data_IF_486953953627
#
_entry.id   IF_486953953627
#
_cell.length_a   1.000
_cell.length_b   1.000
_cell.length_c   1.000
_cell.angle_alpha   90.00
_cell.angle_beta   90.00
_cell.angle_gamma   90.00
#
_symmetry.space_group_name_H-M   'P 1'
#
loop_
_entity.id
_entity.type
_entity.pdbx_description
1 polymer ?
#
# COMPACT_ATOMS: atom_id res chain seq x y z
N UNK A 1 20.64 76.35 11.20
CA UNK A 1 21.19 76.16 9.80
C UNK A 1 22.38 75.73 9.83
N UNK A 2 23.36 74.18 9.67
CA UNK A 2 22.40 72.88 8.70
C UNK A 2 22.92 71.71 9.51
N UNK A 3 22.02 70.80 9.48
CA UNK A 3 22.53 69.60 9.40
C UNK A 3 23.41 68.74 8.52
N UNK A 4 24.29 68.20 8.10
CA UNK A 4 24.84 67.22 7.36
C UNK A 4 26.10 66.23 8.11
N UNK A 5 26.44 64.92 7.96
CA UNK A 5 25.64 64.03 7.15
C UNK A 5 25.75 63.04 8.16
N UNK A 6 25.04 61.69 8.49
CA UNK A 6 25.46 60.64 8.47
C UNK A 6 25.79 59.72 7.57
N UNK A 7 26.94 59.55 6.79
CA UNK A 7 27.49 58.11 5.83
C UNK A 7 26.85 57.07 6.42
N UNK A 8 25.15 56.57 6.04
CA UNK A 8 25.36 54.88 5.80
C UNK A 8 25.56 54.87 4.52
N UNK A 9 26.11 53.46 4.50
CA UNK A 9 26.55 52.52 3.58
C UNK A 9 25.80 51.87 3.10
N UNK A 10 24.74 52.63 2.08
CA UNK A 10 24.14 51.28 1.66
C UNK A 10 24.29 50.98 0.53
N UNK A 11 24.72 49.31 1.45
CA UNK A 11 25.14 48.25 -0.36
C UNK A 11 23.60 48.03 -0.74
N UNK A 12 23.21 48.70 -1.64
CA UNK A 12 22.26 48.28 -2.54
C UNK A 12 22.96 46.93 -3.17
N UNK A 13 22.25 45.79 -2.86
CA UNK A 13 21.77 44.17 -3.41
C UNK A 13 21.64 44.60 -4.48
N UNK A 14 21.48 44.82 -5.63
CA UNK A 14 20.53 44.65 -6.56
C UNK A 14 20.49 43.47 -7.14
N UNK A 15 19.83 42.44 -6.62
CA UNK A 15 19.32 41.48 -6.67
C UNK A 15 18.89 41.54 -8.54
N UNK A 16 20.03 41.25 -9.35
CA UNK A 16 19.54 40.46 -10.87
C UNK A 16 18.54 39.69 -10.62
N UNK A 17 17.52 39.97 -10.77
CA UNK A 17 15.87 39.00 -11.12
C UNK A 17 16.16 38.57 -12.36
N UNK A 18 16.90 38.31 -12.69
CA UNK A 18 17.19 37.25 -14.33
C UNK A 18 15.00 36.83 -14.26
N UNK A 19 14.99 37.69 -15.36
CA UNK A 19 12.96 37.41 -15.59
C UNK A 19 13.25 35.68 -15.92
N UNK A 20 12.31 35.14 -15.09
CA UNK A 20 11.71 33.86 -15.33
C UNK A 20 11.23 33.98 -16.62
N UNK A 21 12.18 33.64 -17.50
CA UNK A 21 11.47 33.60 -18.84
C UNK A 21 10.25 32.40 -18.76
N UNK A 22 9.25 33.00 -19.03
CA UNK A 22 7.87 32.56 -18.94
C UNK A 22 8.54 31.51 -19.72
N UNK A 23 7.73 30.09 -19.76
CA UNK A 23 8.05 29.01 -20.62
C UNK A 23 7.30 29.12 -22.20
N UNK A 24 7.70 29.54 -22.79
CA UNK A 24 6.96 29.49 -24.25
C UNK A 24 5.44 28.66 -23.93
N UNK A 25 4.54 29.05 -23.68
CA UNK A 25 3.00 27.92 -24.08
C UNK A 25 2.78 27.67 -25.67
N UNK A 26 3.28 27.11 -26.34
CA UNK A 26 2.87 26.89 -27.41
C UNK A 26 0.95 26.79 -27.75
N UNK A 27 0.41 27.27 -28.89
CA UNK A 27 -0.68 26.81 -28.46
C UNK A 27 -1.42 25.47 -28.71
N UNK A 28 -2.71 25.17 -28.31
CA UNK A 28 -3.23 23.77 -28.21
C UNK A 28 -2.96 23.47 -29.63
N UNK A 29 -3.62 21.86 -29.87
CA UNK A 29 -3.23 20.88 -31.47
C UNK A 29 -4.50 21.14 -32.00
N UNK A 30 -4.12 21.85 -33.04
CA UNK A 30 -5.83 22.12 -34.16
C UNK A 30 -6.17 20.20 -34.40
N UNK A 31 -5.26 19.35 -34.23
CA UNK A 31 -5.35 18.22 -35.06
C UNK A 31 -4.81 17.14 -33.96
N UNK A 32 -5.20 16.25 -33.52
CA UNK A 32 -4.31 15.13 -32.95
C UNK A 32 -4.53 13.38 -33.40
N UNK A 33 -3.12 13.24 -34.06
CA UNK A 33 -3.09 11.85 -35.07
C UNK A 33 -2.96 10.70 -34.35
N UNK A 34 -3.66 9.51 -33.77
CA UNK A 34 -3.29 8.58 -32.91
C UNK A 34 -2.96 7.20 -33.80
N UNK A 35 -1.77 6.77 -33.41
CA UNK A 35 -1.47 5.43 -34.18
C UNK A 35 -1.04 4.47 -32.99
N UNK A 36 -1.14 3.10 -33.50
CA UNK A 36 -0.51 2.06 -33.09
C UNK A 36 0.87 1.93 -33.00
N UNK A 37 1.55 1.20 -31.61
CA UNK A 37 3.10 0.77 -31.78
C UNK A 37 2.98 -0.41 -31.33
N UNK A 38 3.27 -1.74 -31.34
CA UNK A 38 2.94 -3.24 -30.94
C UNK A 38 4.28 -3.48 -29.77
N UNK A 39 5.29 -2.46 -29.93
CA UNK A 39 6.67 -2.72 -29.57
C UNK A 39 6.72 -1.15 -28.71
N UNK A 40 7.16 -1.49 -27.35
CA UNK A 40 7.32 -0.42 -27.02
C UNK A 40 9.10 0.49 -26.95
N UNK A 41 9.68 -0.66 -27.59
CA UNK A 41 11.13 0.01 -27.50
C UNK A 41 11.12 0.82 -28.76
N UNK A 42 10.15 0.54 -29.99
CA UNK A 42 9.98 1.35 -31.03
C UNK A 42 9.36 3.01 -30.84
N UNK A 43 8.23 2.79 -29.70
CA UNK A 43 7.50 3.61 -29.75
C UNK A 43 8.37 4.50 -29.24
N UNK A 44 9.23 4.38 -27.80
CA UNK A 44 10.64 5.33 -27.35
C UNK A 44 11.07 6.12 -28.38
N UNK A 45 12.03 4.99 -29.30
CA UNK A 45 12.41 5.79 -30.11
C UNK A 45 12.04 6.14 -31.49
N UNK A 46 10.91 6.10 -31.54
CA UNK A 46 10.00 7.12 -32.16
C UNK A 46 10.24 8.45 -31.71
N UNK A 47 9.19 8.76 -30.58
CA UNK A 47 9.94 10.21 -29.84
C UNK A 47 10.67 10.48 -29.52
N UNK A 48 11.64 9.51 -29.99
CA UNK A 48 12.92 10.45 -29.41
C UNK A 48 13.39 11.18 -30.68
N UNK A 49 13.18 10.27 -32.16
CA UNK A 49 13.01 11.08 -33.48
C UNK A 49 12.56 11.88 -33.89
N UNK A 50 11.59 11.77 -33.20
CA UNK A 50 10.26 12.81 -33.63
C UNK A 50 9.14 12.85 -34.64
N UNK A 51 9.39 11.31 -34.68
CA UNK A 51 8.26 10.40 -35.50
C UNK A 51 6.69 10.08 -35.02
N UNK A 52 7.18 10.39 -33.58
CA UNK A 52 6.27 10.67 -32.47
C UNK A 52 6.30 11.67 -31.99
N UNK A 53 5.05 12.48 -31.04
CA UNK A 53 5.43 13.54 -30.53
C UNK A 53 5.03 12.96 -29.01
N UNK A 54 4.24 12.26 -28.45
CA UNK A 54 3.94 10.98 -27.31
C UNK A 54 4.03 9.89 -27.68
N UNK A 55 4.68 8.92 -27.31
CA UNK A 55 3.94 7.79 -26.82
C UNK A 55 3.14 7.41 -25.58
N UNK A 56 1.73 7.41 -25.72
CA UNK A 56 0.71 7.71 -24.89
C UNK A 56 0.37 6.09 -24.34
N UNK A 57 1.68 5.65 -23.59
CA UNK A 57 1.69 4.55 -23.24
C UNK A 57 2.70 4.66 -22.20
N UNK A 58 2.60 4.50 -20.82
CA UNK A 58 3.37 4.37 -19.67
C UNK A 58 4.33 3.03 -19.53
N UNK A 59 5.78 3.19 -19.82
CA UNK A 59 6.27 2.33 -19.55
C UNK A 59 7.78 2.16 -18.54
N UNK A 60 8.02 1.25 -17.49
CA UNK A 60 8.79 0.71 -16.53
C UNK A 60 10.27 2.22 -16.76
N UNK A 61 10.68 2.64 -15.61
CA UNK A 61 11.83 3.19 -15.48
C UNK A 61 12.95 2.50 -16.09
N UNK A 62 13.24 0.98 -15.63
CA UNK A 62 14.28 0.00 -15.98
C UNK A 62 13.88 0.16 -17.81
N UNK A 63 13.45 0.76 -18.43
CA UNK A 63 13.68 0.25 -20.09
C UNK A 63 14.07 1.45 -21.01
N UNK A 64 14.34 3.00 -19.65
CA UNK A 64 15.08 3.82 -20.09
C UNK A 64 16.40 4.01 -19.40
N UNK A 65 16.87 2.91 -18.36
CA UNK A 65 18.18 3.24 -18.08
C UNK A 65 19.44 3.00 -19.08
N UNK A 66 19.00 1.56 -19.85
CA UNK A 66 20.33 1.26 -20.89
C UNK A 66 20.10 1.91 -22.40
N UNK A 67 19.19 3.21 -22.82
CA UNK A 67 19.21 3.72 -23.89
C UNK A 67 20.05 4.37 -23.89
N UNK A 68 21.00 4.41 -25.28
CA UNK A 68 21.92 5.60 -25.99
C UNK A 68 21.54 7.08 -25.41
N UNK A 69 22.34 8.05 -24.78
CA UNK A 69 22.24 9.33 -24.29
C UNK A 69 21.75 10.32 -25.73
N UNK A 70 22.00 9.59 -26.99
CA UNK A 70 21.55 10.48 -27.75
C UNK A 70 19.74 10.37 -27.91
N UNK A 71 19.15 9.30 -27.85
CA UNK A 71 17.41 9.10 -27.80
C UNK A 71 17.45 9.42 -26.29
N UNK A 72 18.02 9.91 -24.81
CA UNK A 72 17.30 9.66 -23.78
C UNK A 72 17.78 11.47 -23.70
N UNK A 73 18.51 12.05 -24.72
CA UNK A 73 18.32 13.44 -24.58
C UNK A 73 17.53 13.91 -25.18
N UNK A 74 16.26 13.54 -26.00
CA UNK A 74 15.46 14.10 -26.98
C UNK A 74 13.99 13.76 -25.98
N UNK A 75 14.24 13.31 -25.12
CA UNK A 75 12.87 12.74 -24.53
C UNK A 75 12.87 13.51 -23.12
N UNK A 76 11.79 13.96 -22.61
CA UNK A 76 11.07 14.06 -21.71
C UNK A 76 10.44 13.32 -21.15
N UNK A 77 10.52 12.35 -19.91
CA UNK A 77 9.90 11.27 -19.42
C UNK A 77 8.88 12.31 -18.24
N UNK A 78 7.76 11.71 -18.27
CA UNK A 78 6.60 12.13 -17.74
C UNK A 78 6.32 11.26 -16.54
N UNK A 79 6.91 11.05 -15.34
CA UNK A 79 5.98 10.34 -14.28
C UNK A 79 4.71 10.10 -14.52
N UNK A 80 4.16 8.53 -14.09
CA UNK A 80 2.86 8.40 -13.55
C UNK A 80 3.21 7.40 -12.60
N UNK A 81 2.75 7.29 -11.34
CA UNK A 81 2.20 6.37 -10.37
C UNK A 81 1.37 5.07 -11.04
N UNK A 82 1.38 4.25 -12.20
CA UNK A 82 0.54 3.99 -12.70
C UNK A 82 -0.05 2.29 -11.95
N UNK A 83 0.29 1.83 -10.77
CA UNK A 83 -0.04 0.94 -9.61
C UNK A 83 0.65 0.53 -8.46
N UNK A 84 -0.30 -0.03 -7.41
CA UNK A 84 0.45 -0.24 -6.10
C UNK A 84 -0.07 -1.69 -5.77
N UNK A 85 0.96 -2.52 -5.39
CA UNK A 85 1.38 -3.68 -4.60
C UNK A 85 1.12 -4.35 -3.34
N UNK A 86 0.26 -4.89 -3.18
CA UNK A 86 0.48 -5.75 -1.90
C UNK A 86 0.35 -7.31 -2.27
N UNK A 87 0.49 -7.70 -0.30
CA UNK A 87 0.90 -9.23 -0.16
C UNK A 87 -0.32 -9.27 0.40
N UNK A 88 -1.87 -10.13 -0.08
CA UNK A 88 -3.30 -10.25 0.52
C UNK A 88 -2.94 -11.89 1.48
N UNK A 89 -3.36 -11.73 2.49
CA UNK A 89 -3.21 -12.53 4.13
C UNK A 89 -4.02 -13.20 3.80
N UNK A 90 -5.00 -14.85 3.91
CA UNK A 90 -6.34 -15.31 3.97
C UNK A 90 -6.42 -15.24 5.26
N UNK A 91 -6.88 -14.79 6.21
CA UNK A 91 -7.65 -14.98 7.81
C UNK A 91 -8.81 -16.22 8.17
N UNK A 92 -8.75 -16.63 6.87
CA UNK A 92 -9.75 -18.15 6.83
C UNK A 92 -9.26 -19.35 8.78
N UNK A 93 -10.44 -19.41 8.99
CA UNK A 93 -10.74 -20.19 10.46
C UNK A 93 -12.31 -20.74 10.40
N UNK A 94 -12.03 -21.83 11.37
CA UNK A 94 -13.11 -22.54 11.78
C UNK A 94 -14.28 -21.98 12.47
N UNK A 95 -14.97 -21.23 13.12
CA UNK A 95 -15.88 -20.57 14.21
C UNK A 95 -15.54 -20.52 15.48
N UNK A 96 -14.85 -22.57 15.61
CA UNK A 96 -14.60 -22.96 16.88
C UNK A 96 -13.33 -23.24 17.17
N UNK A 97 -12.32 -22.21 16.44
CA UNK A 97 -11.01 -22.55 16.26
C UNK A 97 -10.56 -21.55 15.80
N UNK A 98 -10.03 -20.21 16.24
CA UNK A 98 -9.40 -19.19 15.98
C UNK A 98 -7.60 -19.69 14.89
N UNK A 99 -7.42 -21.00 14.59
CA UNK A 99 -5.93 -21.78 14.23
C UNK A 99 -6.39 -22.23 13.44
N UNK A 100 -7.56 -23.04 13.08
CA UNK A 100 -7.97 -24.14 12.36
C UNK A 100 -8.98 -23.98 11.47
N UNK A 101 -8.59 -24.67 9.99
CA UNK A 101 -9.35 -24.34 9.04
C UNK A 101 -9.69 -26.38 8.68
N UNK A 102 -11.33 -26.45 8.60
CA UNK A 102 -11.80 -28.13 8.17
C UNK A 102 -12.31 -27.92 6.45
N UNK A 103 -11.20 -28.78 5.81
CA UNK A 103 -12.11 -28.81 4.84
C UNK A 103 -11.84 -30.49 4.60
N UNK A 104 -13.41 -31.13 4.35
CA UNK A 104 -14.05 -32.33 4.55
C UNK A 104 -13.93 -32.65 5.56
N UNK A 105 -13.44 -33.44 5.43
CA UNK A 105 -12.66 -34.74 6.99
C UNK A 105 -11.30 -34.16 7.96
N UNK A 106 -10.52 -33.53 6.75
CA UNK A 106 -9.00 -32.80 7.39
C UNK A 106 -9.31 -31.46 8.07
N UNK A 107 -8.23 -31.24 9.08
CA UNK A 107 -8.14 -29.98 9.53
C UNK A 107 -6.74 -29.39 9.16
N UNK A 108 -6.79 -28.12 8.70
CA UNK A 108 -5.31 -27.60 8.70
C UNK A 108 -5.11 -26.48 9.77
N UNK A 109 -3.89 -26.51 9.77
CA UNK A 109 -3.39 -25.10 10.60
C UNK A 109 -3.21 -24.28 9.51
N UNK A 110 -3.97 -22.78 9.77
CA UNK A 110 -3.59 -22.30 8.97
C UNK A 110 -2.95 -20.37 9.95
N UNK A 111 -1.55 -20.10 9.92
CA UNK A 111 -0.63 -19.79 10.51
C UNK A 111 -1.02 -18.14 10.21
N UNK A 112 -1.91 -17.45 9.25
CA UNK A 112 -2.19 -16.55 8.91
C UNK A 112 -3.63 -16.21 8.98
N UNK A 113 -4.73 -17.30 10.08
CA UNK A 113 -5.86 -16.40 10.51
C UNK A 113 -5.25 -16.09 12.10
N UNK A 114 -3.72 -16.50 12.37
CA UNK A 114 -3.02 -15.14 13.75
C UNK A 114 -2.81 -13.77 13.06
N UNK A 115 -3.25 -12.84 14.02
CA UNK A 115 -3.20 -11.88 13.45
C UNK A 115 -1.86 -11.01 13.46
N UNK A 116 -1.06 -11.78 14.66
CA UNK A 116 0.22 -11.33 15.00
C UNK A 116 1.37 -11.87 13.94
N UNK A 117 0.98 -12.82 13.25
CA UNK A 117 1.92 -13.87 12.27
C UNK A 117 1.79 -12.70 10.80
N UNK A 118 0.63 -12.15 10.94
CA UNK A 118 -0.31 -11.35 9.36
C UNK A 118 0.68 -9.87 9.70
N UNK A 119 0.55 -9.62 11.08
CA UNK A 119 1.33 -7.95 11.40
C UNK A 119 2.62 -8.14 11.17
N UNK A 120 3.51 -9.15 11.57
CA UNK A 120 4.55 -9.14 11.36
C UNK A 120 5.11 -9.56 10.12
N UNK A 121 4.62 -9.97 8.88
CA UNK A 121 5.28 -9.44 7.84
C UNK A 121 5.13 -8.38 6.93
N UNK A 122 4.60 -7.16 7.96
CA UNK A 122 5.25 -5.84 7.66
C UNK A 122 6.98 -5.07 7.71
N UNK A 123 7.27 -6.18 9.18
CA UNK A 123 8.67 -6.54 9.49
C UNK A 123 9.55 -7.15 8.57
N UNK A 124 9.10 -8.05 7.90
CA UNK A 124 9.43 -9.16 7.32
C UNK A 124 9.53 -8.72 5.83
N UNK A 125 9.11 -8.23 5.16
CA UNK A 125 8.90 -7.37 3.68
C UNK A 125 10.17 -6.26 3.37
N UNK A 126 11.17 -6.16 3.18
CA UNK A 126 11.91 -5.22 2.88
C UNK A 126 11.07 -4.11 1.39
N UNK A 127 10.48 -3.32 1.74
CA UNK A 127 10.01 -2.63 0.81
C UNK A 127 10.73 -1.69 -0.10
N UNK A 128 12.21 -1.44 0.33
CA UNK A 128 13.52 -0.76 -0.36
C UNK A 128 14.04 -1.36 -1.03
N UNK A 129 13.63 -3.20 -0.52
CA UNK A 129 14.33 -4.21 -1.44
C UNK A 129 13.48 -4.67 -3.10
N UNK A 130 12.40 -4.35 -2.81
CA UNK A 130 11.54 -4.34 -3.54
C UNK A 130 11.60 -3.27 -4.85
N UNK A 131 11.84 -2.16 -4.17
CA UNK A 131 12.01 -0.76 -4.72
C UNK A 131 13.17 -1.18 -5.77
N UNK A 132 14.42 -1.09 -4.72
CA UNK A 132 15.52 -1.01 -5.03
C UNK A 132 16.24 -1.97 -6.76
N UNK A 133 15.50 -3.15 -5.97
CA UNK A 133 16.30 -4.66 -7.06
C UNK A 133 15.17 -5.16 -7.96
N UNK A 134 13.47 -4.89 -7.13
CA UNK A 134 12.86 -5.78 -8.20
C UNK A 134 12.17 -4.73 -9.26
N UNK A 135 12.40 -3.38 -8.69
CA UNK A 135 11.58 -2.20 -9.81
C UNK A 135 12.50 -1.70 -10.23
N UNK A 136 14.06 -1.79 -9.64
CA UNK A 136 15.21 -0.97 -10.25
C UNK A 136 14.85 0.96 -10.19
N UNK A 137 14.84 1.33 -9.01
CA UNK A 137 14.25 2.42 -8.71
C UNK A 137 12.85 3.04 -9.24
N UNK A 138 12.25 1.95 -9.58
CA UNK A 138 11.05 2.90 -10.61
C UNK A 138 9.62 2.58 -9.61
N UNK A 139 9.68 2.75 -8.26
CA UNK A 139 8.61 2.74 -7.51
C UNK A 139 8.95 3.72 -6.07
N UNK A 140 8.00 3.36 -4.75
CA UNK A 140 8.28 4.12 -4.01
C UNK A 140 7.94 2.89 -2.79
N UNK A 141 8.22 3.07 -1.53
CA UNK A 141 7.49 2.30 -0.34
C UNK A 141 6.76 2.32 0.01
N UNK A 142 5.66 1.55 0.16
CA UNK A 142 4.32 1.70 -0.16
C UNK A 142 4.00 0.60 1.88
N UNK A 143 3.34 1.92 2.90
CA UNK A 143 3.31 0.92 4.13
C UNK A 143 1.35 0.38 4.42
N UNK A 144 0.67 1.76 4.20
CA UNK A 144 -0.48 1.37 4.16
C UNK A 144 -1.38 1.45 2.65
N UNK A 145 -2.75 1.60 2.88
CA UNK A 145 -3.73 1.95 1.96
C UNK A 145 -3.79 3.23 0.92
N UNK A 146 -2.57 3.96 1.70
CA UNK A 146 -2.37 5.42 0.69
C UNK A 146 -1.50 5.59 0.30
N UNK A 147 -1.10 5.82 -1.19
CA UNK A 147 -0.15 6.00 -1.90
C UNK A 147 0.60 7.11 -1.87
N UNK A 148 2.19 7.04 -1.67
CA UNK A 148 3.56 8.07 -1.93
C UNK A 148 3.14 9.29 -2.27
N UNK A 149 2.88 9.07 -3.61
CA UNK A 149 2.52 9.91 -4.47
C UNK A 149 1.07 11.07 -4.48
N UNK A 150 -0.18 10.45 -3.61
CA UNK A 150 -0.95 11.20 -3.20
C UNK A 150 -1.01 12.57 -2.38
N UNK A 151 -1.82 13.44 -2.09
CA UNK A 151 -1.95 14.75 -1.35
C UNK A 151 -2.42 14.31 -0.02
N UNK A 152 -3.13 13.10 0.14
CA UNK A 152 -3.30 12.32 1.96
C UNK A 152 -2.06 11.48 2.49
N UNK A 153 -1.00 11.29 1.59
CA UNK A 153 0.27 9.78 2.54
C UNK A 153 0.46 11.13 3.58
N UNK A 154 1.12 12.05 3.67
CA UNK A 154 2.02 13.03 4.78
C UNK A 154 0.97 12.74 6.33
N UNK A 155 -0.43 12.93 5.88
CA UNK A 155 -1.08 12.78 6.91
C UNK A 155 -1.71 10.85 7.72
N UNK A 156 -0.81 10.09 7.08
CA UNK A 156 -0.51 8.95 7.55
C UNK A 156 0.98 8.48 8.35
N UNK A 157 1.58 9.28 7.80
CA UNK A 157 3.13 8.92 8.15
C UNK A 157 3.23 9.07 10.21
N UNK A 158 2.74 9.92 10.63
CA UNK A 158 3.17 9.90 12.36
C UNK A 158 2.18 8.46 12.52
N UNK A 159 1.54 7.23 11.38
CA UNK A 159 0.78 6.63 11.90
C UNK A 159 1.83 5.47 11.70
N UNK A 160 2.41 5.15 10.34
CA UNK A 160 3.71 4.52 10.39
C UNK A 160 5.05 4.15 11.51
N UNK A 161 5.10 5.43 11.87
CA UNK A 161 6.18 5.92 12.99
C UNK A 161 6.00 5.59 14.14
N UNK A 162 4.61 5.30 14.53
CA UNK A 162 4.24 5.05 15.94
C UNK A 162 3.77 3.94 15.80
N UNK A 163 3.72 2.50 15.00
CA UNK A 163 3.80 1.12 14.77
C UNK A 163 5.12 0.89 14.83
N UNK A 164 5.93 1.79 14.14
CA UNK A 164 7.66 1.17 13.80
C UNK A 164 7.91 0.45 13.18
N UNK A 165 7.41 1.18 12.02
CA UNK A 165 7.23 0.27 10.72
C UNK A 165 7.96 1.26 9.38
N UNK A 166 9.10 0.67 9.09
CA UNK A 166 9.72 1.21 7.84
C UNK A 166 9.80 1.02 6.25
N UNK A 167 10.50 1.84 5.72
CA UNK A 167 10.79 0.93 4.38
C UNK A 167 11.56 -0.16 4.49
N UNK A 168 12.29 -0.28 5.38
CA UNK A 168 13.63 -1.37 5.72
C UNK A 168 13.27 -2.69 6.52
N UNK A 169 13.32 -3.97 6.14
CA UNK A 169 12.73 -5.29 7.18
C UNK A 169 13.68 -4.76 8.53
N UNK A 170 13.27 -5.50 9.25
CA UNK A 170 13.27 -5.72 10.84
C UNK A 170 13.22 -7.05 10.87
N UNK A 171 14.06 -7.97 10.17
CA UNK A 171 13.46 -9.54 10.01
C UNK A 171 13.63 -10.43 11.80
N UNK A 172 14.59 -9.74 12.33
CA UNK A 172 14.43 -10.08 14.16
C UNK A 172 13.50 -10.10 14.66
N UNK A 173 12.38 -9.18 14.12
CA UNK A 173 11.18 -8.30 15.10
C UNK A 173 10.32 -9.50 14.64
N UNK A 174 9.72 -9.51 13.38
CA UNK A 174 9.33 -10.29 12.57
C UNK A 174 9.30 -12.05 13.29
N UNK A 175 10.35 -12.55 12.79
CA UNK A 175 11.10 -13.52 13.72
C UNK A 175 10.32 -14.15 15.01
N UNK A 176 10.75 -12.98 16.28
CA UNK A 176 10.38 -12.91 17.34
C UNK A 176 9.08 -13.02 17.65
N UNK A 177 8.09 -12.33 16.85
CA UNK A 177 6.62 -11.90 16.58
C UNK A 177 5.85 -13.49 16.70
N UNK A 178 6.45 -13.84 15.17
CA UNK A 178 5.75 -15.39 14.76
C UNK A 178 6.46 -16.35 15.57
N UNK A 179 7.53 -16.75 16.03
CA UNK A 179 7.74 -17.53 17.44
C UNK A 179 7.10 -17.06 18.55
N UNK A 180 6.65 -16.18 19.09
CA UNK A 180 5.90 -16.28 20.35
C UNK A 180 3.91 -16.37 20.32
N UNK A 181 3.92 -15.91 18.77
CA UNK A 181 2.46 -16.46 18.28
C UNK A 181 2.31 -17.89 17.76
N UNK A 182 3.51 -18.29 17.54
CA UNK A 182 3.27 -19.70 17.54
C UNK A 182 3.56 -21.02 18.49
N UNK A 183 3.80 -20.48 19.18
CA UNK A 183 4.09 -21.25 20.44
C UNK A 183 3.06 -20.71 21.32
N UNK A 184 2.48 -19.83 21.55
CA UNK A 184 0.98 -19.34 22.22
C UNK A 184 -0.17 -20.49 21.45
N UNK A 185 -0.29 -20.80 20.07
CA UNK A 185 -1.19 -21.37 18.90
C UNK A 185 -1.07 -22.59 19.67
N UNK A 186 0.09 -23.15 20.03
CA UNK A 186 0.54 -24.51 20.29
C UNK A 186 -0.02 -24.84 21.27
N UNK A 187 0.12 -24.12 22.23
CA UNK A 187 -0.22 -24.14 24.10
C UNK A 187 -1.79 -24.26 23.96
N UNK A 188 -2.45 -23.23 23.22
CA UNK A 188 -3.83 -23.57 22.81
C UNK A 188 -4.23 -24.67 22.17
N UNK A 189 -3.69 -25.20 21.52
CA UNK A 189 -3.87 -26.11 20.68
C UNK A 189 -4.06 -27.90 21.03
N UNK A 190 -2.84 -27.84 22.12
CA UNK A 190 -2.29 -28.67 22.69
C UNK A 190 -3.84 -29.25 23.58
N UNK A 191 -4.71 -28.26 24.09
CA UNK A 191 -5.83 -28.26 24.87
C UNK A 191 -7.11 -29.00 24.27
N UNK A 192 -7.06 -28.72 22.96
CA UNK A 192 -7.52 -29.66 22.18
C UNK A 192 -7.28 -30.83 21.47
N UNK A 193 -6.15 -30.91 22.27
CA UNK A 193 -5.58 -32.25 21.29
C UNK A 193 -4.86 -32.41 20.16
N UNK A 194 -4.46 -31.19 19.66
CA UNK A 194 -3.65 -31.17 18.37
C UNK A 194 -2.17 -30.74 19.16
N UNK A 195 -0.85 -31.26 18.29
CA UNK A 195 0.15 -31.06 18.21
C UNK A 195 0.38 -29.86 17.27
N UNK A 196 0.88 -28.80 17.80
CA UNK A 196 1.94 -27.91 16.91
C UNK A 196 3.24 -27.71 17.18
N UNK A 197 4.35 -28.12 16.69
CA UNK A 197 5.94 -28.14 17.04
C UNK A 197 6.63 -27.06 16.21
N UNK A 198 7.64 -26.96 16.31
CA UNK A 198 8.71 -26.57 15.81
C UNK A 198 10.14 -28.10 15.74
N UNK A 199 10.45 -28.61 14.30
CA UNK A 199 11.29 -29.20 14.02
C UNK A 199 12.79 -29.27 14.26
N UNK A 200 13.92 -29.85 14.23
CA UNK A 200 15.00 -29.62 14.34
C UNK A 200 15.52 -29.04 13.00
N UNK A 201 15.06 -29.11 11.60
CA UNK A 201 15.28 -28.94 10.40
C UNK A 201 14.51 -27.11 10.50
N UNK A 202 14.24 -26.92 11.88
CA UNK A 202 13.25 -25.10 11.90
C UNK A 202 12.08 -24.91 11.05
N UNK A 203 11.57 -25.67 10.84
CA UNK A 203 10.36 -26.32 10.64
C UNK A 203 9.08 -26.00 11.34
N UNK A 204 7.71 -25.36 11.38
CA UNK A 204 6.88 -25.91 12.16
C UNK A 204 6.20 -26.96 11.59
N UNK A 205 5.31 -27.86 12.19
CA UNK A 205 4.81 -29.04 12.02
C UNK A 205 3.51 -29.39 12.78
N UNK A 206 2.53 -29.34 11.96
CA UNK A 206 1.18 -29.34 13.03
C UNK A 206 0.50 -31.06 12.59
N UNK A 207 0.11 -31.62 13.63
CA UNK A 207 0.32 -33.32 13.33
C UNK A 207 1.10 -34.21 12.96
N UNK A 208 2.41 -33.31 12.73
CA UNK A 208 4.01 -34.62 12.26
C UNK A 208 3.35 -34.20 10.59
N UNK A 209 2.32 -33.05 9.92
CA UNK A 209 2.65 -32.59 9.03
C UNK A 209 3.54 -31.16 8.76
N UNK A 210 4.60 -31.41 7.86
CA UNK A 210 4.86 -29.44 7.91
C UNK A 210 3.96 -28.43 7.85
N UNK A 211 3.61 -27.47 8.41
CA UNK A 211 3.17 -26.30 7.84
C UNK A 211 3.29 -25.56 6.34
N UNK A 212 2.40 -25.93 5.61
CA UNK A 212 2.98 -25.71 4.48
C UNK A 212 1.75 -24.33 3.90
N UNK A 213 2.24 -23.14 3.18
CA UNK A 213 1.31 -22.27 3.35
C UNK A 213 0.92 -22.27 1.74
N UNK A 214 0.45 -21.98 1.20
CA UNK A 214 -0.44 -21.62 -0.56
C UNK A 214 -0.16 -20.33 -1.00
N UNK A 215 0.80 -19.91 -1.56
CA UNK A 215 1.30 -18.64 -1.88
C UNK A 215 0.89 -18.44 -3.77
N UNK A 216 -0.47 -17.89 -3.87
CA UNK A 216 -0.58 -17.23 -5.40
C UNK A 216 0.19 -16.28 -5.81
N UNK A 217 1.15 -16.60 -6.17
CA UNK A 217 2.43 -15.81 -7.12
C UNK A 217 1.92 -15.21 -8.62
N UNK A 218 1.11 -13.86 -9.01
CA UNK A 218 1.08 -13.09 -10.43
C UNK A 218 2.42 -13.74 -10.91
N UNK A 219 1.92 -13.90 -12.03
CA UNK A 219 3.11 -14.22 -13.01
C UNK A 219 3.70 -13.50 -14.62
N UNK A 220 2.38 -12.56 -14.77
CA UNK A 220 2.65 -11.55 -15.68
C UNK A 220 3.16 -10.16 -15.36
N UNK A 221 3.99 -9.45 -14.43
CA UNK A 221 4.62 -8.73 -14.26
C UNK A 221 5.53 -8.95 -13.03
N UNK A 222 6.45 -8.09 -12.77
CA UNK A 222 7.21 -8.11 -11.34
C UNK A 222 7.00 -8.51 -10.13
N UNK A 223 5.22 -8.60 -9.99
CA UNK A 223 4.79 -8.98 -8.91
C UNK A 223 5.07 -10.90 -9.03
N UNK A 224 6.00 -10.98 -9.72
CA UNK A 224 6.21 -12.71 -9.72
C UNK A 224 7.53 -12.72 -8.89
N UNK A 225 8.62 -11.48 -9.50
CA UNK A 225 9.93 -11.46 -8.43
C UNK A 225 9.65 -11.51 -7.15
N UNK A 226 8.52 -10.31 -6.76
CA UNK A 226 8.29 -9.94 -5.36
C UNK A 226 7.53 -11.03 -4.78
N UNK A 227 6.45 -12.11 -5.50
CA UNK A 227 6.44 -13.70 -4.40
C UNK A 227 7.32 -14.58 -4.50
N UNK A 228 8.47 -14.45 -5.15
CA UNK A 228 9.38 -15.24 -4.65
C UNK A 228 10.24 -14.56 -3.69
N UNK A 229 10.39 -13.70 -3.48
CA UNK A 229 11.43 -12.80 -2.51
C UNK A 229 10.71 -12.80 -1.60
N UNK A 230 9.20 -13.09 -1.31
CA UNK A 230 8.32 -12.97 -0.05
C UNK A 230 8.47 -14.67 0.09
N UNK A 231 8.56 -15.73 -0.63
CA UNK A 231 8.26 -17.02 -0.23
C UNK A 231 9.43 -17.30 0.35
N UNK A 232 11.13 -17.26 -0.30
CA UNK A 232 11.79 -17.31 0.33
C UNK A 232 12.36 -16.90 1.90
N UNK A 233 11.49 -15.56 2.12
CA UNK A 233 11.66 -15.15 3.23
C UNK A 233 10.52 -15.55 4.14
N UNK A 234 9.56 -16.17 3.89
CA UNK A 234 8.74 -17.03 4.87
C UNK A 234 9.30 -18.24 5.09
N UNK A 235 10.17 -19.35 4.16
CA UNK A 235 10.58 -20.56 4.17
C UNK A 235 11.90 -20.25 4.88
N UNK A 236 12.92 -19.11 4.95
CA UNK A 236 14.27 -18.97 5.68
C UNK A 236 13.42 -18.65 7.15
N UNK A 237 13.14 -17.80 7.61
CA UNK A 237 12.38 -16.89 8.48
C UNK A 237 11.61 -17.54 9.65
N UNK A 238 10.52 -17.49 8.90
CA UNK A 238 9.48 -17.85 9.94
C UNK A 238 9.21 -19.76 9.88
N UNK A 239 10.13 -20.35 9.45
CA UNK A 239 9.73 -21.89 9.53
C UNK A 239 9.20 -22.48 8.96
N UNK A 240 7.83 -22.00 7.93
CA UNK A 240 6.73 -22.72 7.06
C UNK A 240 7.32 -22.72 5.80
N UNK A 241 6.96 -24.33 4.53
CA UNK A 241 7.06 -24.20 3.70
C UNK A 241 5.87 -23.42 3.02
N UNK A 242 6.61 -23.16 1.56
CA UNK A 242 5.92 -22.32 0.29
C UNK A 242 5.29 -23.04 -0.44
N UNK A 243 4.55 -23.23 -0.72
CA UNK A 243 3.74 -23.93 -1.96
C UNK A 243 4.14 -22.75 -3.05
N UNK A 244 4.78 -22.49 -3.85
CA UNK A 244 4.63 -21.04 -4.76
C UNK A 244 3.32 -21.65 -6.02
N UNK A 245 2.50 -20.90 -5.78
CA UNK A 245 1.25 -21.11 -7.02
C UNK A 245 1.66 -20.20 -7.89
N UNK A 246 2.19 -20.37 -9.24
CA UNK A 246 2.78 -19.06 -10.14
C UNK A 246 1.71 -19.41 -10.86
N UNK A 247 0.60 -18.39 -11.02
CA UNK A 247 -0.58 -18.16 -11.43
C UNK A 247 -0.87 -17.10 -12.40
N UNK A 248 -1.87 -17.33 -13.87
CA UNK A 248 -2.11 -15.97 -14.23
C UNK A 248 -3.46 -15.06 -13.39
N UNK A 249 -3.89 -13.71 -13.71
CA UNK A 249 -4.20 -13.06 -12.82
C UNK A 249 -6.63 -13.59 -13.19
N UNK A 250 -6.29 -14.15 -13.93
CA UNK A 250 -7.68 -14.44 -14.22
C UNK A 250 -8.42 -15.40 -12.95
N UNK A 251 -7.13 -16.84 -13.10
CA UNK A 251 -7.33 -17.22 -11.94
C UNK A 251 -6.72 -17.31 -10.79
N UNK A 252 -5.97 -16.40 -10.09
CA UNK A 252 -5.82 -15.63 -9.09
C UNK A 252 -6.74 -15.03 -8.69
N UNK A 253 -7.11 -14.13 -9.53
CA UNK A 253 -8.57 -13.43 -8.90
C UNK A 253 -9.62 -14.08 -8.74
N UNK A 254 -9.88 -15.08 -9.82
CA UNK A 254 -11.16 -15.92 -9.40
C UNK A 254 -10.97 -16.89 -8.17
N UNK A 255 -9.91 -17.34 -7.77
CA UNK A 255 -9.75 -18.15 -6.45
C UNK A 255 -10.05 -17.07 -5.23
N UNK A 256 -8.92 -15.49 -5.14
CA UNK A 256 -9.23 -14.76 -4.26
C UNK A 256 -10.22 -14.45 -3.84
N UNK A 257 -10.68 -13.71 -4.77
CA UNK A 257 -12.18 -12.71 -4.23
C UNK A 257 -13.28 -13.31 -4.85
N UNK A 258 -13.60 -14.42 -5.49
CA UNK A 258 -14.97 -14.93 -6.22
C UNK A 258 -14.97 -16.44 -5.77
N UNK A 259 -14.38 -16.83 -4.65
CA UNK A 259 -14.67 -18.40 -4.49
C UNK A 259 -14.47 -17.92 -2.96
N UNK A 260 -15.07 -19.09 -1.96
CA UNK A 260 -15.17 -19.07 -0.62
C UNK A 260 -13.69 -19.62 -0.08
N UNK A 261 -12.87 -18.50 0.99
CA UNK A 261 -11.49 -19.31 1.42
C UNK A 261 -11.63 -20.49 2.64
N UNK A 262 -12.66 -20.48 2.77
CA UNK A 262 -12.78 -21.73 3.58
C UNK A 262 -12.15 -23.48 2.73
N UNK A 263 -13.13 -23.14 1.61
CA UNK A 263 -11.90 -24.12 0.21
C UNK A 263 -10.37 -24.07 0.52
N UNK A 264 -9.92 -23.33 1.23
CA UNK A 264 -8.12 -23.76 1.67
C UNK A 264 -7.44 -23.81 0.63
N UNK A 265 -7.75 -23.09 -1.02
CA UNK A 265 -6.99 -22.98 -1.83
C UNK A 265 -5.98 -21.60 -1.57
N UNK A 266 -5.75 -21.07 -1.11
CA UNK A 266 -4.81 -20.60 -0.89
C UNK A 266 -4.57 -19.51 0.76
N UNK A 267 -3.16 -19.23 0.86
CA UNK A 267 -2.88 -18.59 2.29
C UNK A 267 -2.33 -16.72 1.86
N UNK A 268 -1.57 -16.92 0.73
CA UNK A 268 -1.44 -15.28 0.26
C UNK A 268 -1.27 -15.09 -1.16
N UNK A 269 -1.70 -14.46 -1.58
CA UNK A 269 -1.48 -13.54 -2.82
C UNK A 269 -0.54 -12.18 -3.13
N UNK A 270 -0.13 -11.57 -4.16
CA UNK A 270 0.80 -10.84 -4.69
C UNK A 270 -0.52 -10.11 -5.45
N UNK A 271 -1.28 -9.36 -5.02
CA UNK A 271 -2.41 -8.39 -5.62
C UNK A 271 -1.64 -7.15 -5.91
N UNK A 272 -2.08 -6.35 -7.16
CA UNK A 272 -1.68 -5.42 -7.15
C UNK A 272 -3.45 -4.33 -8.32
N UNK A 273 -2.85 -2.88 -7.81
CA UNK A 273 -4.09 -2.54 -8.34
C UNK A 273 -3.76 -0.96 -9.09
N UNK A 274 -4.80 -0.29 -10.12
CA UNK A 274 -4.24 0.64 -10.54
C UNK A 274 -4.88 1.96 -9.75
N UNK A 275 -3.69 2.46 -10.14
CA UNK A 275 -3.90 3.72 -9.65
C UNK A 275 -4.73 4.86 -10.51
N UNK A 276 -6.00 5.49 -10.06
CA UNK A 276 -6.73 5.74 -11.03
C UNK A 276 -6.61 7.74 -10.58
N UNK A 277 -6.93 8.42 -9.41
CA UNK A 277 -6.34 9.37 -9.49
C UNK A 277 -5.63 9.98 -8.18
N UNK A 278 -5.38 11.60 -7.92
CA UNK A 278 -4.70 11.93 -7.27
C UNK A 278 -5.80 12.15 -5.70
N UNK A 279 -5.53 11.96 -4.80
CA UNK A 279 -6.64 12.21 -3.65
C UNK A 279 -6.13 12.37 -2.35
N UNK A 280 -6.44 13.79 -1.99
CA UNK A 280 -6.03 14.58 -0.74
C UNK A 280 -7.01 14.20 0.33
N UNK A 281 -8.61 13.76 0.25
CA UNK A 281 -9.45 13.51 1.14
C UNK A 281 -9.91 12.07 0.71
N UNK A 282 -8.90 11.20 1.74
CA UNK A 282 -9.46 9.55 1.07
C UNK A 282 -10.57 8.74 2.05
N UNK A 283 -11.72 9.60 2.12
CA UNK A 283 -12.69 9.06 2.54
C UNK A 283 -13.28 7.26 3.04
N UNK A 284 -13.00 6.94 1.46
CA UNK A 284 -13.62 5.29 1.68
C UNK A 284 -12.29 4.46 1.20
N UNK A 285 -10.99 5.13 1.44
CA UNK A 285 -9.80 4.25 1.12
C UNK A 285 -9.38 3.09 2.24
N UNK A 286 -9.63 3.81 3.49
CA UNK A 286 -9.17 3.01 4.93
C UNK A 286 -10.44 2.16 4.73
N UNK A 287 -11.63 2.26 4.16
CA UNK A 287 -13.17 1.31 4.57
C UNK A 287 -12.44 0.49 3.07
N UNK A 288 -11.77 0.53 1.88
CA UNK A 288 -11.71 0.03 0.61
C UNK A 288 -10.91 -1.49 0.82
N UNK A 289 -9.83 -0.85 1.78
CA UNK A 289 -8.88 -1.75 1.84
C UNK A 289 -8.68 -2.74 3.14
N UNK A 290 -9.41 -1.95 3.93
CA UNK A 290 -9.37 -3.05 5.49
C UNK A 290 -10.67 -3.47 6.31
N UNK A 291 -11.54 -2.71 5.90
CA UNK A 291 -12.62 -2.79 6.42
C UNK A 291 -13.68 -4.02 5.64
N UNK A 292 -14.59 -5.27 5.97
CA UNK A 292 -14.87 -6.10 5.09
C UNK A 292 -16.17 -5.82 4.66
N UNK A 293 -17.35 -4.84 4.74
CA UNK A 293 -18.36 -3.93 4.53
C UNK A 293 -18.31 -3.23 3.29
N UNK A 294 -16.79 -2.84 2.87
CA UNK A 294 -16.95 -1.81 1.71
C UNK A 294 -16.06 -2.20 0.66
N UNK A 295 -14.58 -2.87 1.14
CA UNK A 295 -13.49 -2.69 0.63
C UNK A 295 -13.23 -4.56 -0.36
N UNK A 296 -12.33 -4.47 -0.92
CA UNK A 296 -11.98 -6.39 -1.66
C UNK A 296 -11.28 -6.90 -0.74
N UNK A 297 -11.88 -6.55 0.86
CA UNK A 297 -11.24 -7.85 1.65
C UNK A 297 -11.22 -9.33 1.03
N UNK A 298 -10.76 -10.57 1.35
CA UNK A 298 -10.70 -11.67 1.43
C UNK A 298 -12.51 -12.29 1.96
N UNK A 299 -12.60 -12.69 1.12
CA UNK A 299 -14.27 -13.30 1.64
C UNK A 299 -15.57 -12.78 1.27
N UNK A 300 -15.50 -12.30 0.13
CA UNK A 300 -16.87 -11.22 -0.23
C UNK A 300 -17.81 -12.52 -0.67
N UNK A 301 -17.90 -13.97 -0.44
CA UNK A 301 -18.38 -15.29 -0.66
C UNK A 301 -18.13 -15.99 0.15
N UNK A 302 -18.94 -16.88 1.18
CA UNK A 302 -18.85 -17.54 2.11
C UNK A 302 -19.01 -17.41 3.48
N UNK A 303 -17.78 -17.69 3.46
CA UNK A 303 -16.94 -17.48 4.98
C UNK A 303 -16.73 -15.87 5.05
N UNK A 304 -17.40 -15.00 6.49
CA UNK A 304 -17.46 -13.66 6.39
C UNK A 304 -16.34 -13.03 7.49
N UNK A 305 -15.19 -12.44 7.04
CA UNK A 305 -14.13 -12.30 7.60
C UNK A 305 -14.36 -10.89 8.84
N UNK A 306 -14.66 -11.22 10.58
CA UNK A 306 -14.87 -10.39 11.59
C UNK A 306 -13.83 -9.89 12.21
N UNK A 307 -13.70 -8.14 11.98
CA UNK A 307 -12.42 -7.73 12.17
C UNK A 307 -12.53 -7.72 13.78
N UNK A 308 -11.31 -8.26 15.32
CA UNK A 308 -11.51 -8.06 15.92
C UNK A 308 -10.83 -7.29 16.89
N UNK A 309 -9.84 -6.56 16.18
CA UNK A 309 -9.10 -5.85 16.85
C UNK A 309 -9.87 -4.02 17.30
N UNK A 310 -9.56 -3.79 18.09
CA UNK A 310 -10.50 -2.67 18.75
C UNK A 310 -9.32 -1.16 18.83
N UNK A 311 -9.73 -0.09 18.71
CA UNK A 311 -9.06 1.10 18.81
C UNK A 311 -8.63 0.75 20.36
N UNK A 312 -9.01 0.88 21.19
CA UNK A 312 -8.40 0.45 22.39
C UNK A 312 -7.08 -0.26 22.37
N UNK A 313 -7.07 -1.37 21.80
CA UNK A 313 -5.89 -2.58 21.09
C UNK A 313 -4.94 -1.60 20.49
N UNK A 314 -5.69 -1.13 19.33
CA UNK A 314 -4.36 0.00 18.80
C UNK A 314 -3.71 1.38 19.65
N UNK A 315 -4.44 1.88 20.77
CA UNK A 315 -3.62 3.21 21.46
C UNK A 315 -3.08 2.02 22.35
N UNK A 316 -3.45 1.09 22.87
CA UNK A 316 -2.35 0.63 23.92
C UNK A 316 -1.18 -0.14 23.25
N UNK A 317 -0.72 -0.63 22.10
CA UNK A 317 -0.32 -0.70 21.30
C UNK A 317 0.87 0.42 21.13
N UNK A 318 0.63 1.68 21.07
CA UNK A 318 1.11 2.43 21.03
C UNK A 318 1.52 3.00 22.26
N UNK A 319 1.21 2.45 23.60
CA UNK A 319 1.94 2.86 24.97
C UNK A 319 0.95 3.84 25.54
N UNK A 320 -0.39 3.57 25.06
CA UNK A 320 -1.47 4.05 25.94
C UNK A 320 -1.49 5.47 24.97
N UNK A 321 -2.87 6.05 25.48
CA UNK A 321 -3.87 7.17 24.79
C UNK A 321 -2.88 8.62 25.15
N UNK A 322 -2.17 9.23 26.17
CA UNK A 322 -1.35 10.11 26.36
C UNK A 322 0.14 10.57 24.75
N UNK A 323 0.48 8.88 24.86
CA UNK A 323 1.32 8.57 23.81
C UNK A 323 0.84 8.73 22.61
N UNK A 324 -0.42 8.19 22.78
CA UNK A 324 -1.36 7.93 20.64
C UNK A 324 -1.20 9.18 20.53
N UNK A 325 -2.30 10.04 21.28
CA UNK A 325 -2.57 11.69 21.14
C UNK A 325 -0.86 11.98 20.27
N UNK A 326 -0.24 12.18 21.27
CA UNK A 326 1.00 13.04 21.00
C UNK A 326 1.16 12.43 19.43
N UNK A 327 1.83 10.73 19.47
CA UNK A 327 2.30 10.16 18.58
C UNK A 327 1.42 10.49 17.22
N UNK A 328 0.53 10.68 17.02
CA UNK A 328 -0.51 10.80 15.57
C UNK A 328 -0.66 11.79 15.55
N UNK A 329 -0.70 12.80 16.63
CA UNK A 329 -0.95 14.32 16.51
C UNK A 329 -2.43 14.49 16.54
N UNK A 330 -3.41 13.99 17.30
CA UNK A 330 -4.69 13.75 17.72
C UNK A 330 -5.18 15.09 18.26
N UNK A 331 -6.03 15.98 17.77
CA UNK A 331 -6.62 16.86 17.84
C UNK A 331 -8.25 16.73 18.99
N UNK A 332 -9.07 16.37 17.98
CA UNK A 332 -10.40 15.97 18.50
C UNK A 332 -10.67 14.73 19.29
N UNK A 333 -10.48 13.30 19.19
CA UNK A 333 -10.37 11.91 19.68
C UNK A 333 -9.39 12.07 20.54
N UNK A 334 -9.59 13.15 21.63
CA UNK A 334 -8.57 13.53 22.98
C UNK A 334 -9.36 12.85 24.00
N UNK A 335 -8.52 12.72 25.32
CA UNK A 335 -9.19 12.13 26.77
C UNK A 335 -10.71 10.93 26.78
N UNK A 336 -11.80 12.08 27.06
CA UNK A 336 -12.87 11.30 27.09
C UNK A 336 -13.47 10.53 25.98
N UNK A 337 -13.53 11.51 24.81
CA UNK A 337 -13.89 11.34 23.50
C UNK A 337 -13.14 10.03 23.03
N UNK A 338 -12.00 9.87 23.20
CA UNK A 338 -11.22 8.93 22.42
C UNK A 338 -11.54 7.66 23.72
N UNK A 339 -11.95 7.59 24.40
CA UNK A 339 -12.35 6.62 25.56
C UNK A 339 -13.90 6.18 24.88
N UNK A 340 -14.71 7.26 24.26
CA UNK A 340 -16.42 6.65 23.51
C UNK A 340 -15.90 6.03 22.82
N UNK A 341 -15.01 5.67 21.87
CA UNK A 341 -14.50 4.65 20.54
C UNK A 341 -13.64 4.01 21.25
N UNK A 342 -13.47 3.51 21.99
CA UNK A 342 -12.26 2.65 22.34
C UNK A 342 -12.55 0.98 21.87
N UNK A 343 -14.42 0.44 21.91
CA UNK A 343 -14.93 -0.51 22.03
C UNK A 343 -14.95 -0.63 20.19
N UNK A 344 -14.47 0.08 19.34
CA UNK A 344 -14.82 0.43 18.38
C UNK A 344 -13.60 -0.58 17.17
N UNK A 345 -14.06 -1.11 16.11
CA UNK A 345 -13.51 -1.89 15.61
C UNK A 345 -13.12 -1.23 13.90
N UNK A 346 -12.16 -1.77 12.96
CA UNK A 346 -12.16 -1.07 11.84
C UNK A 346 -13.83 -0.34 11.08
N UNK A 347 -14.31 -1.15 11.37
CA UNK A 347 -16.13 -1.10 10.92
C UNK A 347 -16.82 0.50 11.13
N UNK A 348 -16.89 0.41 12.69
CA UNK A 348 -17.32 1.56 12.69
C UNK A 348 -16.65 2.93 12.62
N UNK A 349 -15.40 2.87 12.77
CA UNK A 349 -14.75 3.74 12.66
C UNK A 349 -14.87 4.16 10.83
N UNK A 350 -14.47 2.85 10.24
CA UNK A 350 -14.64 3.28 8.50
C UNK A 350 -16.48 3.82 7.92
N UNK A 351 -17.12 3.54 8.79
CA UNK A 351 -18.77 3.82 8.49
C UNK A 351 -18.99 5.01 8.83
N UNK A 352 -18.47 5.30 9.77
CA UNK A 352 -18.42 6.94 10.30
C UNK A 352 -17.63 7.93 9.08
N UNK A 353 -16.17 7.61 8.91
CA UNK A 353 -15.79 8.08 7.46
C UNK A 353 -16.67 8.29 6.12
N UNK A 354 -17.27 7.07 5.90
CA UNK A 354 -17.72 6.97 5.09
C UNK A 354 -19.28 7.21 4.47
N UNK A 355 -20.13 7.35 5.68
CA UNK A 355 -21.52 7.04 5.62
C UNK A 355 -21.74 8.42 6.64
N UNK A 356 -20.69 9.38 7.13
CA UNK A 356 -21.28 10.48 7.93
C UNK A 356 -21.91 10.13 8.87
N UNK A 357 -22.67 9.34 9.61
CA UNK A 357 -22.96 8.70 10.79
C UNK A 357 -22.93 7.42 10.89
N UNK A 358 -22.75 7.33 11.96
CA UNK A 358 -22.67 5.43 13.14
C UNK A 358 -23.68 6.00 13.89
N UNK A 359 -24.91 4.48 14.05
CA UNK A 359 -25.14 4.52 15.35
C UNK A 359 -24.37 3.06 16.61
N UNK A 360 -23.82 3.14 17.29
CA UNK A 360 -23.32 2.32 18.03
C UNK A 360 -23.90 2.35 19.40
N UNK A 361 -24.24 0.98 20.00
CA UNK A 361 -25.05 0.78 21.61
C UNK A 361 -25.88 1.97 21.35
N UNK A 362 -26.93 1.97 20.42
CA UNK A 362 -28.21 3.22 20.37
C UNK A 362 -27.83 4.13 20.79
N UNK A 363 -26.39 4.85 20.52
CA UNK A 363 -25.77 6.40 20.56
C UNK A 363 -25.54 6.46 19.37
N UNK A 364 -25.81 8.01 18.51
CA UNK A 364 -25.96 8.22 17.30
C UNK A 364 -24.58 9.07 17.31
N UNK A 365 -23.64 8.83 16.34
CA UNK A 365 -22.23 9.01 16.83
C UNK A 365 -22.42 9.92 14.58
N UNK A 366 -21.86 11.92 14.60
CA UNK A 366 -21.51 12.29 13.61
C UNK A 366 -20.35 12.58 13.26
N UNK A 367 -20.26 13.09 12.02
CA UNK A 367 -19.06 13.07 11.39
C UNK A 367 -19.29 14.92 10.82
N UNK A 368 -18.90 15.70 11.57
CA UNK A 368 -19.54 17.50 11.47
C UNK A 368 -19.28 17.66 10.36
N UNK A 369 -20.41 18.04 9.85
CA UNK A 369 -19.26 19.05 8.52
C UNK A 369 -18.10 20.30 8.48
N UNK A 370 -17.50 20.02 8.20
CA UNK A 370 -16.11 20.83 7.99
C UNK A 370 -15.20 20.85 9.25
N UNK A 371 -15.29 19.12 10.13
CA UNK A 371 -14.21 18.96 10.97
C UNK A 371 -13.18 18.33 10.50
N UNK A 372 -11.88 19.11 10.39
CA UNK A 372 -11.20 18.52 9.58
C UNK A 372 -10.08 17.60 11.07
N UNK A 373 -9.95 17.61 12.14
CA UNK A 373 -9.60 17.60 13.14
C UNK A 373 -10.35 15.72 13.50
N UNK A 374 -11.81 16.00 13.57
CA UNK A 374 -12.12 15.01 13.68
C UNK A 374 -12.05 13.47 12.30
N UNK A 375 -12.15 14.07 11.44
CA UNK A 375 -11.56 13.54 9.90
C UNK A 375 -10.19 12.83 10.28
N UNK A 376 -9.30 13.55 10.06
CA UNK A 376 -8.05 12.99 10.47
C UNK A 376 -7.36 12.21 11.21
N UNK A 377 -8.31 12.06 12.71
CA UNK A 377 -8.20 11.29 13.97
C UNK A 377 -8.39 10.03 12.93
N UNK A 378 -9.73 10.03 12.72
CA UNK A 378 -10.17 9.03 12.19
C UNK A 378 -9.72 8.28 11.68
N UNK A 379 -8.89 8.90 10.04
CA UNK A 379 -8.27 7.87 9.09
C UNK A 379 -7.02 7.86 9.31
N UNK A 380 -6.27 8.50 10.58
CA UNK A 380 -5.02 7.60 11.36
C UNK A 380 -5.77 6.81 12.19
N UNK A 381 -6.51 6.60 12.66
CA UNK A 381 -7.12 5.68 13.60
C UNK A 381 -7.58 4.38 12.61
N UNK A 382 -8.05 4.86 11.74
CA UNK A 382 -8.65 3.31 10.93
C UNK A 382 -7.33 2.82 10.18
N UNK A 383 -6.50 3.52 9.47
CA UNK A 383 -5.20 3.38 9.10
C UNK A 383 -4.67 2.45 10.01
N UNK A 384 -3.93 2.98 10.61
CA UNK A 384 -3.40 1.81 12.57
C UNK A 384 -4.01 0.48 12.91
N UNK A 385 -5.70 0.96 12.68
CA UNK A 385 -6.47 -0.45 12.94
C UNK A 385 -5.87 -1.31 11.43
N UNK A 386 -6.35 -1.24 9.97
CA UNK A 386 -6.00 -1.82 9.24
C UNK A 386 -4.60 -2.50 9.14
N UNK A 387 -3.25 -1.69 9.55
CA UNK A 387 -2.26 -2.22 9.43
C UNK A 387 -2.11 -3.26 10.56
N UNK A 388 -2.50 -3.01 11.40
CA UNK A 388 -2.15 -4.18 12.59
C UNK A 388 -3.20 -4.98 12.70
N UNK A 389 -4.42 -5.25 12.14
CA UNK A 389 -4.63 -6.30 11.28
C UNK A 389 -4.32 -7.10 10.32
N UNK A 390 -3.74 -6.50 9.28
CA UNK A 390 -2.43 -6.61 8.45
C UNK A 390 -3.37 -8.04 7.75
N UNK A 391 -4.48 -8.35 7.60
CA UNK A 391 -5.23 -9.21 5.82
C UNK A 391 -4.76 -8.37 4.54
N UNK A 392 -3.94 -7.14 4.51
CA UNK A 392 -3.26 -6.68 3.47
C UNK A 392 -1.91 -6.01 3.97
N UNK A 393 -0.71 -6.68 3.43
CA UNK A 393 0.89 -5.26 3.82
C UNK A 393 1.23 -5.46 2.69
N UNK A 394 0.70 -3.61 2.27
CA UNK A 394 1.80 -2.67 1.34
C UNK A 394 3.17 -2.99 1.37
N UNK A 395 3.18 -3.00 -0.26
CA UNK A 395 5.06 -3.37 -0.63
C UNK A 395 5.07 -1.99 -1.37
N UNK A 396 4.71 -1.98 -2.41
CA UNK A 396 4.95 -0.47 -3.25
C UNK A 396 3.74 -0.08 -3.94
N UNK A 397 4.29 1.50 -3.91
CA UNK A 397 3.90 1.86 -5.51
C UNK A 397 4.68 1.79 -6.40
N UNK A 398 4.57 1.34 -7.97
CA UNK A 398 4.97 1.81 -9.22
C UNK A 398 4.90 3.07 -10.03
N UNK A 399 5.98 2.93 -10.32
CA UNK A 399 6.22 4.04 -11.74
C UNK A 399 6.69 3.79 -12.57
N UNK A 400 5.69 4.23 -13.88
CA UNK A 400 6.15 4.65 -15.21
C UNK A 400 6.04 5.81 -15.92
N UNK A 401 6.49 5.95 -17.25
CA UNK A 401 6.91 7.24 -17.55
C UNK A 401 6.88 7.06 -19.57
N UNK A 402 5.96 8.32 -19.46
CA UNK A 402 5.31 8.61 -20.68
C UNK A 402 6.83 9.10 -21.51
N UNK A 403 7.04 8.81 -22.31
CA UNK A 403 8.18 9.44 -23.74
C UNK A 403 7.43 10.32 -24.11
N UNK A 404 7.63 11.74 -24.10
CA UNK A 404 7.76 13.07 -24.85
C UNK A 404 8.71 13.49 -25.32
N UNK A 405 8.94 13.74 -27.14
CA UNK A 405 9.79 14.40 -27.63
C UNK A 405 9.49 15.87 -26.88
N UNK A 406 11.41 16.26 -26.09
CA UNK A 406 11.35 17.79 -25.50
C UNK A 406 11.41 18.94 -26.30
N UNK A 407 11.70 18.24 -27.89
CA UNK A 407 11.71 19.46 -28.56
C UNK A 407 10.45 20.08 -29.46
N UNK A 408 9.43 19.07 -29.64
CA UNK A 408 8.17 18.65 -30.40
C UNK A 408 7.19 19.70 -29.04
N UNK A 409 7.17 19.12 -28.34
CA UNK A 409 6.34 18.92 -27.19
C UNK A 409 6.39 20.25 -26.04
N UNK A 410 5.74 21.30 -25.59
CA UNK A 410 5.94 22.58 -25.06
C UNK A 410 5.22 22.81 -24.13
N UNK A 411 3.94 22.70 -23.96
CA UNK A 411 3.13 22.87 -22.83
C UNK A 411 2.20 21.66 -21.94
N UNK A 412 2.45 20.29 -22.28
CA UNK A 412 1.34 19.01 -21.72
C UNK A 412 1.30 19.62 -20.15
N UNK A 413 -0.45 19.52 -20.19
CA UNK A 413 -0.30 19.47 -18.72
C UNK A 413 -0.54 18.14 -18.07
N UNK A 414 -0.45 17.56 -16.67
CA UNK A 414 -0.61 16.23 -16.40
C UNK A 414 -0.88 16.32 -15.14
N UNK A 415 -1.65 15.07 -14.30
CA UNK A 415 -1.66 15.15 -13.43
C UNK A 415 -0.32 14.21 -12.42
N UNK A 416 -0.83 14.92 -11.35
CA UNK A 416 0.97 14.89 -10.70
C UNK A 416 0.95 13.16 -10.42
N UNK A 417 -0.02 12.65 -10.51
CA UNK A 417 -0.21 10.79 -9.76
C UNK A 417 -0.34 9.88 -10.78
N UNK A 418 -1.61 10.56 -12.03
CA UNK A 418 -1.70 9.61 -13.18
C UNK A 418 -1.08 9.71 -14.13
N UNK A 419 -0.06 11.08 -14.60
CA UNK A 419 0.72 11.53 -15.13
C UNK A 419 -0.50 12.30 -16.91
N UNK A 420 -0.47 11.28 -18.12
CA UNK A 420 -1.02 11.33 -19.53
C UNK A 420 -2.20 11.08 -19.17
N UNK A 421 -2.46 9.74 -17.99
CA UNK A 421 -4.02 9.60 -18.07
C UNK A 421 -5.47 10.48 -18.11
N UNK A 422 -5.11 11.50 -18.12
CA UNK A 422 -6.24 12.35 -18.12
C UNK A 422 -6.10 13.01 -19.47
N UNK A 423 -7.82 13.19 -19.95
CA UNK A 423 -7.84 13.57 -20.90
C UNK A 423 -7.28 15.05 -20.93
N UNK A 424 -7.22 15.65 -19.89
CA UNK A 424 -6.48 17.37 -19.80
C UNK A 424 -5.22 17.51 -20.64
N UNK A 425 -4.65 16.11 -21.13
CA UNK A 425 -3.11 16.03 -21.10
C UNK A 425 -2.85 15.52 -22.63
N UNK A 426 -4.22 15.55 -23.17
CA UNK A 426 -4.17 15.75 -24.79
C UNK A 426 -4.84 16.86 -25.26
N UNK A 427 -5.57 17.54 -24.92
CA UNK A 427 -6.12 18.77 -24.97
C UNK A 427 -4.97 19.98 -24.83
N UNK A 428 -3.97 19.85 -24.17
CA UNK A 428 -2.85 20.90 -24.06
C UNK A 428 -1.35 20.20 -24.69
N UNK A 429 -1.09 19.34 -24.88
CA UNK A 429 -0.41 18.15 -25.19
C UNK A 429 0.80 19.64 -26.34
#
# INVERSE_FOLDING_TARGET
MKRSGILALLFVFAMLLSPLAAAEQGPAPNTVYISIRTNEETGITDVAKGDLDIFLWSVSGAKFKDLPADVLNNLKLIKTASAYWEITMNPVHDDDSPYLVTVGEKKYFNPFAIREVRFAMNWLVSRQYIVQNILQGSGAPMIGGIRPSTGANPYFEPVYKALGISATADVAKAQKMVEEAMKKAADELAKQGYELKKGDDGFWYFNGEPVTVKFIIRIEDRRKDQGLYVADLIEKFLGFKVERLLWDRRKASSTVYLSDPKNYEWNLYTAGWVSTVNVKWPDDYTAFWYAPWYGWLPAPVGWEYKPTLTVKDFIEYIGGPDKAVEALDLKYYVGDKLKEIYDWTIEEVTKLLVLTNVEVNGKEYVLEEGNVDQYWDLQKISMGLGIMDSVRVFTAETWEYFPVNKNRVKAIARDVSSGLWTRWSLITA
#
